data_IF_072193315439
#
_entry.id   IF_072193315439
#
_cell.length_a   1.000
_cell.length_b   1.000
_cell.length_c   1.000
_cell.angle_alpha   90.00
_cell.angle_beta   90.00
_cell.angle_gamma   90.00
#
_symmetry.space_group_name_H-M   'P 1'
#
loop_
_entity.id
_entity.type
_entity.pdbx_description
1 polymer ?
#
# COMPACT_ATOMS: atom_id res chain seq x y z
N UNK A 1 -16.31 -9.65 11.21
CA UNK A 1 -15.06 -9.96 9.72
C UNK A 1 -13.62 -9.17 10.18
N UNK A 2 -12.62 -9.45 9.27
CA UNK A 2 -11.80 -8.39 9.07
C UNK A 2 -11.66 -6.96 8.52
N UNK A 3 -12.99 -7.28 7.48
CA UNK A 3 -13.68 -6.26 6.54
C UNK A 3 -14.20 -5.17 7.56
N UNK A 4 -15.44 -5.69 8.33
CA UNK A 4 -15.65 -4.65 8.77
C UNK A 4 -14.84 -4.05 10.27
N UNK A 5 -13.99 -4.54 11.09
CA UNK A 5 -12.72 -4.28 11.59
C UNK A 5 -11.89 -3.16 10.38
N UNK A 6 -11.76 -3.14 9.75
CA UNK A 6 -11.07 -2.63 8.18
C UNK A 6 -11.85 -1.20 8.03
N UNK A 7 -12.97 -1.71 7.88
CA UNK A 7 -13.76 -0.44 7.46
C UNK A 7 -14.21 0.69 8.50
N UNK A 8 -14.29 0.08 9.78
CA UNK A 8 -14.71 0.57 11.32
C UNK A 8 -13.22 1.57 11.31
N UNK A 9 -12.21 1.16 11.09
CA UNK A 9 -10.76 2.16 10.84
C UNK A 9 -10.48 2.65 10.16
N UNK A 10 -11.33 2.58 8.63
CA UNK A 10 -10.46 3.67 7.43
C UNK A 10 -11.84 4.80 7.76
N UNK A 11 -13.39 4.62 7.87
CA UNK A 11 -14.40 5.40 8.80
C UNK A 11 -13.35 7.05 9.40
N UNK A 12 -12.54 6.60 10.22
CA UNK A 12 -12.16 7.60 11.46
C UNK A 12 -10.83 8.15 10.97
N UNK A 13 -10.29 7.78 9.39
CA UNK A 13 -9.23 8.10 9.19
C UNK A 13 -9.90 10.09 7.75
N UNK A 14 -9.27 10.67 9.14
CA UNK A 14 -9.59 12.15 7.97
C UNK A 14 -8.24 12.57 7.27
N UNK A 15 -8.49 11.68 6.00
CA UNK A 15 -7.67 11.45 5.13
C UNK A 15 -6.67 13.58 4.86
N UNK A 16 -7.23 14.71 4.82
CA UNK A 16 -6.97 15.91 5.02
C UNK A 16 -5.96 15.79 6.33
N UNK A 17 -6.03 15.37 7.02
CA UNK A 17 -5.12 15.46 8.57
C UNK A 17 -4.17 14.47 9.04
N UNK A 18 -4.65 13.23 8.11
CA UNK A 18 -3.78 12.47 8.77
C UNK A 18 -3.09 11.67 7.70
N UNK A 19 -4.14 11.44 6.57
CA UNK A 19 -2.85 11.03 5.15
C UNK A 19 -2.07 11.77 4.34
N UNK A 20 -2.68 13.44 4.06
CA UNK A 20 -2.42 14.04 3.39
C UNK A 20 -0.76 14.69 4.30
N UNK A 21 -0.88 14.73 5.56
CA UNK A 21 0.52 15.06 5.65
C UNK A 21 1.79 13.97 5.61
N UNK A 22 1.60 12.98 5.73
CA UNK A 22 2.58 11.69 5.48
C UNK A 22 3.02 11.65 3.74
N UNK A 23 1.72 12.51 2.70
CA UNK A 23 2.34 12.83 1.33
C UNK A 23 3.01 14.03 1.27
N UNK A 24 3.21 14.63 2.65
CA UNK A 24 4.37 15.78 2.26
C UNK A 24 5.83 15.02 2.62
N UNK A 25 5.91 13.85 2.69
CA UNK A 25 7.11 13.36 2.42
C UNK A 25 7.34 12.43 0.96
N UNK A 26 8.69 12.07 0.42
CA UNK A 26 8.34 11.42 -0.75
C UNK A 26 8.08 10.26 -0.23
N UNK A 27 6.89 9.76 -0.56
CA UNK A 27 5.77 8.49 -0.61
C UNK A 27 5.43 8.04 -1.83
N UNK A 28 4.54 7.06 -2.17
CA UNK A 28 4.20 5.89 -2.59
C UNK A 28 3.37 4.92 -2.42
N UNK A 29 2.77 4.81 -2.96
CA UNK A 29 1.25 3.85 -3.07
C UNK A 29 1.28 3.18 -3.94
N UNK A 30 1.22 1.28 -4.03
CA UNK A 30 1.46 1.06 -5.22
C UNK A 30 0.72 -0.49 -4.62
N UNK A 31 -0.33 -0.53 -5.69
CA UNK A 31 -1.02 -2.18 -5.80
C UNK A 31 -0.53 -2.48 -7.22
N UNK A 32 0.10 -3.82 -7.29
CA UNK A 32 0.95 -4.31 -7.88
C UNK A 32 0.32 -6.10 -7.98
N UNK A 33 0.92 -7.30 -8.52
CA UNK A 33 0.94 -8.49 -8.63
C UNK A 33 1.60 -8.53 -7.33
N UNK A 34 1.73 -9.87 -6.63
CA UNK A 34 2.68 -10.41 -5.25
C UNK A 34 3.17 -11.82 -5.47
N UNK A 35 3.52 -12.25 -4.80
CA UNK A 35 4.34 -13.76 -4.85
C UNK A 35 2.94 -14.82 -4.42
N UNK A 36 2.10 -14.05 -3.15
CA UNK A 36 1.00 -15.09 -2.90
C UNK A 36 -0.32 -14.23 -3.57
N UNK A 37 -0.48 -13.81 -4.91
CA UNK A 37 -1.66 -12.85 -4.74
C UNK A 37 -1.07 -11.07 -4.82
N UNK A 38 -2.07 -10.22 -4.97
CA UNK A 38 -2.21 -8.83 -5.35
C UNK A 38 -1.53 -7.90 -4.05
N UNK A 39 0.00 -7.18 -4.17
CA UNK A 39 0.59 -6.44 -3.37
C UNK A 39 0.17 -5.08 -3.37
N UNK A 40 -0.73 -4.68 -2.18
CA UNK A 40 -0.61 -3.27 -1.79
C UNK A 40 1.01 -3.12 -0.99
N UNK A 41 1.67 -2.04 -1.60
CA UNK A 41 2.95 -1.25 -1.05
C UNK A 41 1.95 -0.30 -0.84
N UNK A 42 3.30 0.45 0.78
CA UNK A 42 3.47 1.84 0.90
C UNK A 42 4.80 1.86 1.20
N UNK A 43 5.52 2.58 1.24
CA UNK A 43 6.75 3.04 0.92
C UNK A 43 7.11 5.00 1.51
N UNK A 44 7.57 5.01 2.45
CA UNK A 44 7.86 6.69 3.06
C UNK A 44 8.86 6.68 3.10
N UNK A 45 9.74 8.17 2.35
CA UNK A 45 11.47 8.03 2.46
C UNK A 45 11.45 9.37 3.40
N UNK A 46 12.92 9.19 3.79
CA UNK A 46 13.37 10.28 5.35
C UNK A 46 12.55 9.86 6.50
N UNK A 47 12.44 8.46 6.66
CA UNK A 47 12.46 8.01 7.96
C UNK A 47 13.90 7.40 8.38
N UNK A 48 13.78 8.41 10.02
CA UNK A 48 15.30 7.31 10.38
C UNK A 48 14.81 6.05 10.84
N UNK A 49 15.96 5.33 11.27
CA UNK A 49 15.84 3.62 11.12
C UNK A 49 15.21 3.62 12.27
N UNK A 50 15.89 4.37 13.68
CA UNK A 50 15.04 4.32 14.99
C UNK A 50 13.43 4.67 14.93
N UNK A 51 13.10 5.89 14.28
CA UNK A 51 11.81 6.21 14.10
C UNK A 51 10.67 5.00 13.37
N UNK A 52 11.34 4.57 12.29
CA UNK A 52 11.10 3.44 11.86
C UNK A 52 10.64 2.47 12.29
N UNK A 53 11.62 1.82 13.25
CA UNK A 53 11.38 0.59 14.14
C UNK A 53 10.29 0.89 15.31
N UNK A 54 10.01 2.39 15.82
CA UNK A 54 8.93 2.87 17.12
C UNK A 54 7.62 2.83 15.70
N UNK A 55 7.72 2.93 14.59
CA UNK A 55 6.08 2.89 13.93
C UNK A 55 5.58 1.67 13.81
N UNK A 56 7.00 0.62 13.62
CA UNK A 56 6.99 -1.05 13.57
C UNK A 56 6.13 -1.45 14.22
N UNK A 57 6.65 -1.06 16.03
CA UNK A 57 6.07 -1.69 16.82
C UNK A 57 5.34 -1.15 17.33
N UNK A 58 4.49 0.50 16.98
CA UNK A 58 3.54 0.93 16.85
C UNK A 58 2.29 0.34 16.34
N UNK A 59 2.74 -0.31 15.42
CA UNK A 59 1.83 -0.99 14.09
C UNK A 59 1.41 -2.60 15.05
N UNK A 60 2.62 -3.17 15.37
CA UNK A 60 2.30 -4.33 15.79
C UNK A 60 1.56 -4.41 17.03
N UNK A 61 1.34 -3.40 17.65
CA UNK A 61 0.46 -3.04 18.83
C UNK A 61 -1.05 -2.99 18.31
N UNK A 62 -1.46 -2.30 17.22
CA UNK A 62 -2.34 -2.08 16.32
C UNK A 62 -3.10 -3.20 15.96
N UNK A 63 -2.48 -4.40 15.57
CA UNK A 63 -2.78 -5.25 14.67
C UNK A 63 -3.51 -5.78 15.42
N UNK A 64 -3.27 -6.56 16.68
CA UNK A 64 -4.63 -7.29 17.62
C UNK A 64 -5.73 -7.02 17.48
N UNK A 65 -5.75 -5.26 17.23
CA UNK A 65 -7.26 -4.44 17.10
C UNK A 65 -8.18 -4.70 15.85
N UNK A 66 -7.78 -5.12 14.80
CA UNK A 66 -7.38 -5.11 13.60
C UNK A 66 -8.33 -6.54 12.87
N UNK A 67 -7.33 -7.25 13.84
CA UNK A 67 -8.03 -9.20 13.66
C UNK A 67 -8.88 -9.29 14.78
N UNK A 68 -9.96 -10.21 13.90
CA UNK A 68 -11.29 -10.60 14.35
C UNK A 68 -10.55 -11.74 15.59
N UNK A 69 -10.88 -11.76 16.85
CA UNK A 69 -10.19 -12.50 18.47
C UNK A 69 -10.48 -14.16 18.18
N UNK A 70 -11.92 -14.02 17.40
CA UNK A 70 -12.53 -15.48 17.23
C UNK A 70 -11.30 -16.36 16.55
N UNK A 71 -10.53 -16.09 15.01
CA UNK A 71 -10.11 -17.15 14.51
C UNK A 71 -8.19 -17.43 14.04
N UNK A 72 -7.48 -16.46 14.88
CA UNK A 72 -6.24 -16.71 14.77
C UNK A 72 -5.03 -16.79 15.91
N UNK A 73 -5.97 -16.23 16.95
CA UNK A 73 -5.13 -16.37 18.31
C UNK A 73 -4.44 -14.85 18.47
N UNK A 74 -3.26 -15.03 19.30
CA UNK A 74 -2.66 -13.92 19.32
C UNK A 74 -1.89 -13.47 17.97
N UNK A 75 -1.29 -12.45 17.52
CA UNK A 75 -0.37 -12.30 15.89
C UNK A 75 0.99 -13.08 16.41
N UNK A 76 1.20 -13.64 16.07
CA UNK A 76 2.53 -13.89 15.62
C UNK A 76 3.15 -12.80 14.57
N UNK A 77 4.21 -12.42 15.10
CA UNK A 77 5.10 -11.54 14.67
C UNK A 77 6.66 -12.21 14.21
N UNK A 78 6.57 -12.50 12.61
CA UNK A 78 7.90 -13.54 11.81
C UNK A 78 9.39 -12.40 11.41
N UNK A 79 9.92 -12.38 11.81
CA UNK A 79 11.44 -12.08 11.37
C UNK A 79 11.88 -12.77 10.01
N UNK A 80 11.48 -12.50 8.71
CA UNK A 80 11.62 -13.05 6.96
C UNK A 80 12.54 -12.54 6.74
N UNK A 81 13.38 -12.35 5.76
CA UNK A 81 13.85 -11.70 4.84
C UNK A 81 13.60 -11.20 3.31
N UNK A 82 13.40 -10.20 2.74
CA UNK A 82 13.31 -9.88 1.77
C UNK A 82 14.25 -9.43 0.60
N UNK A 83 14.87 -10.15 0.43
CA UNK A 83 16.13 -10.17 -0.45
C UNK A 83 17.49 -9.32 -0.29
N UNK A 84 17.89 -9.92 1.20
CA UNK A 84 18.09 -9.25 1.50
C UNK A 84 18.17 -7.92 2.62
N UNK A 85 16.96 -7.64 2.50
CA UNK A 85 15.67 -6.59 3.72
C UNK A 85 15.17 -7.47 4.70
N UNK A 86 15.51 -7.23 5.88
CA UNK A 86 14.84 -7.20 7.01
C UNK A 86 13.62 -6.86 6.99
N UNK A 87 12.55 -7.93 7.28
CA UNK A 87 11.49 -7.15 7.21
C UNK A 87 10.48 -8.23 8.81
N UNK A 88 9.80 -7.73 9.23
CA UNK A 88 8.58 -8.39 10.35
C UNK A 88 7.50 -8.44 9.53
N UNK A 89 6.89 -9.80 9.62
CA UNK A 89 5.66 -10.21 9.24
C UNK A 89 4.62 -9.95 9.99
N UNK A 90 3.38 -10.39 9.97
CA UNK A 90 2.24 -10.36 10.41
C UNK A 90 1.46 -11.16 9.87
N UNK A 91 0.16 -12.15 10.41
CA UNK A 91 -0.81 -13.02 9.94
C UNK A 91 -1.85 -11.98 10.68
N UNK A 92 -2.56 -11.26 9.88
CA UNK A 92 -3.60 -10.08 9.97
C UNK A 92 -5.32 -10.82 9.90
N UNK A 93 -5.38 -11.93 8.89
CA UNK A 93 -6.19 -12.87 8.27
C UNK A 93 -6.25 -13.83 8.32
N UNK A 94 -6.76 -14.70 7.43
CA UNK A 94 -6.54 -16.09 7.15
C UNK A 94 -5.73 -15.77 5.52
N UNK A 95 -6.31 -14.57 4.80
CA UNK A 95 -5.67 -14.69 3.77
C UNK A 95 -5.26 -13.08 3.56
N UNK A 96 -4.72 -12.70 5.23
CA UNK A 96 -4.44 -11.49 4.53
C UNK A 96 -2.57 -11.79 5.73
N UNK A 97 -1.59 -11.19 5.23
CA UNK A 97 -0.41 -10.79 5.71
C UNK A 97 -0.13 -9.49 5.77
N UNK A 98 0.70 -8.87 6.57
CA UNK A 98 1.43 -7.49 6.52
C UNK A 98 2.86 -7.76 6.85
N UNK A 99 3.21 -7.10 6.29
CA UNK A 99 5.18 -6.84 6.43
C UNK A 99 5.41 -5.74 6.27
N UNK A 100 6.30 -5.28 7.55
CA UNK A 100 6.97 -4.18 7.43
C UNK A 100 8.54 -4.00 6.92
N UNK A 101 9.21 -2.99 6.82
CA UNK A 101 10.62 -3.26 6.74
C UNK A 101 11.04 -1.35 6.59
N UNK A 102 12.56 -1.68 6.89
CA UNK A 102 12.86 -0.19 7.08
C UNK A 102 14.30 -0.41 6.77
N UNK A 103 14.49 0.34 5.40
CA UNK A 103 15.93 0.10 4.81
C UNK A 103 16.43 1.72 3.94
N UNK A 104 17.48 1.99 3.92
CA UNK A 104 18.00 2.95 2.97
C UNK A 104 17.18 4.26 3.25
N UNK A 105 16.94 4.38 4.92
CA UNK A 105 16.36 5.60 5.41
C UNK A 105 14.44 5.72 5.01
N UNK A 106 13.90 4.40 4.21
CA UNK A 106 12.68 4.59 3.75
C UNK A 106 11.77 3.62 4.68
N UNK A 107 10.66 3.57 5.20
CA UNK A 107 9.60 2.43 5.89
C UNK A 107 8.97 1.76 4.83
N UNK A 108 8.38 0.68 4.16
CA UNK A 108 7.57 0.04 3.89
C UNK A 108 6.92 -1.15 4.70
N UNK A 109 5.74 -1.16 4.13
CA UNK A 109 4.83 -1.33 4.68
C UNK A 109 3.73 -2.34 3.57
N UNK A 110 3.72 -3.63 3.56
CA UNK A 110 3.23 -4.40 2.10
C UNK A 110 2.21 -5.27 2.73
N UNK A 111 0.97 -5.97 2.29
CA UNK A 111 0.70 -7.04 2.05
C UNK A 111 1.60 -8.19 1.38
N UNK A 112 2.57 -8.12 1.03
CA UNK A 112 3.68 -9.46 0.34
C UNK A 112 4.80 -8.90 0.60
N UNK A 113 5.76 -10.10 1.31
CA UNK A 113 6.98 -9.81 1.25
C UNK A 113 7.78 -9.13 -0.36
N UNK A 114 7.24 -9.49 -1.42
CA UNK A 114 7.79 -9.23 -2.30
C UNK A 114 7.75 -7.53 -2.52
N UNK A 115 6.71 -7.28 -2.06
CA UNK A 115 6.13 -5.89 -2.14
C UNK A 115 7.58 -4.79 -1.78
N UNK A 116 8.27 -5.42 -0.51
CA UNK A 116 8.81 -4.81 0.26
C UNK A 116 10.44 -5.36 -0.33
N UNK A 117 10.43 -6.19 -1.47
CA UNK A 117 11.73 -7.02 -2.17
C UNK A 117 11.76 -5.54 -3.34
N UNK A 118 10.98 -5.39 -4.20
CA UNK A 118 10.89 -4.55 -4.97
C UNK A 118 10.83 -3.10 -4.60
N UNK A 119 10.39 -2.70 -3.74
CA UNK A 119 10.73 -1.27 -2.83
C UNK A 119 11.99 -0.98 -2.56
N UNK A 120 12.75 -2.14 -1.85
CA UNK A 120 14.47 -2.34 -1.09
C UNK A 120 15.27 -1.87 -2.92
N UNK A 121 15.07 -2.58 -3.69
CA UNK A 121 15.51 -3.08 -5.15
C UNK A 121 15.68 -1.58 -5.81
N UNK A 122 14.81 -0.97 -5.17
CA UNK A 122 14.62 0.45 -6.26
C UNK A 122 14.36 0.77 -7.59
N UNK A 123 14.30 -0.98 -8.72
CA UNK A 123 13.72 -0.77 -9.95
C UNK A 123 12.92 -1.51 -10.08
N UNK A 124 11.71 -2.14 -9.31
CA UNK A 124 10.38 -2.21 -9.91
C UNK A 124 9.49 -1.79 -10.50
N UNK A 125 9.40 -0.89 -9.39
CA UNK A 125 8.03 0.17 -10.20
C UNK A 125 8.54 0.98 -11.37
N UNK A 126 9.39 1.63 -11.22
CA UNK A 126 10.02 2.35 -12.44
C UNK A 126 10.06 1.13 -14.25
N UNK A 127 10.30 0.11 -13.95
CA UNK A 127 9.96 -1.46 -14.88
C UNK A 127 9.09 -1.50 -15.19
N UNK A 128 7.83 -1.31 -14.62
CA UNK A 128 6.78 -1.93 -14.83
C UNK A 128 6.10 -0.96 -15.99
N UNK A 129 5.48 -1.76 -17.04
CA UNK A 129 5.04 -0.66 -18.55
C UNK A 129 3.89 0.19 -18.23
N UNK A 130 2.96 -0.34 -17.14
CA UNK A 130 1.60 0.36 -16.49
C UNK A 130 2.47 1.84 -15.42
N UNK A 131 3.33 1.95 -14.98
CA UNK A 131 4.11 3.12 -14.83
C UNK A 131 4.99 3.52 -15.50
N UNK A 132 5.18 3.16 -16.71
CA UNK A 132 5.33 4.71 -17.47
C UNK A 132 4.55 5.04 -18.42
N UNK A 133 2.76 3.91 -18.47
CA UNK A 133 2.17 4.21 -18.95
C UNK A 133 1.16 5.37 -18.71
N UNK A 134 1.43 5.13 -17.04
CA UNK A 134 0.39 6.35 -16.35
C UNK A 134 1.16 7.62 -15.59
N UNK A 135 2.74 7.17 -15.33
CA UNK A 135 3.32 7.81 -14.83
C UNK A 135 4.97 8.43 -14.89
N UNK A 136 4.89 7.88 -16.75
CA UNK A 136 6.50 8.40 -17.40
C UNK A 136 6.35 9.73 -17.80
N UNK A 137 5.89 10.05 -17.58
CA UNK A 137 5.55 11.78 -18.27
C UNK A 137 5.79 12.99 -17.34
N UNK A 138 5.67 12.48 -16.17
CA UNK A 138 5.86 13.28 -14.47
C UNK A 138 7.40 14.23 -14.01
N UNK A 139 6.74 15.05 -13.76
CA UNK A 139 8.33 15.56 -13.22
C UNK A 139 9.32 14.93 -12.22
N UNK A 140 10.61 15.10 -12.50
CA UNK A 140 11.38 14.76 -11.72
C UNK A 140 11.79 14.19 -9.81
N UNK A 141 11.28 14.90 -9.45
CA UNK A 141 10.39 14.89 -8.28
C UNK A 141 9.28 15.31 -8.07
N UNK A 142 8.90 14.87 -7.03
CA UNK A 142 7.31 14.32 -7.17
C UNK A 142 7.40 13.80 -5.16
N UNK A 143 6.40 14.93 -4.41
CA UNK A 143 6.06 14.60 -3.22
C UNK A 143 4.89 13.19 -2.71
N UNK A 144 4.25 13.03 -3.95
CA UNK A 144 3.89 11.48 -3.41
C UNK A 144 3.44 11.58 -5.04
N UNK A 145 3.39 9.81 -4.63
CA UNK A 145 2.96 8.73 -6.00
C UNK A 145 2.17 8.09 -5.66
N UNK A 146 0.88 7.90 -6.70
CA UNK A 146 0.15 6.17 -6.67
C UNK A 146 0.39 5.58 -7.93
N UNK A 147 -0.06 4.21 -7.49
CA UNK A 147 0.26 3.44 -8.53
C UNK A 147 -0.22 2.46 -8.66
N UNK A 148 -1.95 1.86 -9.32
CA UNK A 148 -2.70 1.36 -8.92
C UNK A 148 -3.00 0.15 -10.36
N UNK A 149 -2.29 -0.86 -10.04
CA UNK A 149 -3.19 -2.16 -11.04
C UNK A 149 -4.60 -2.39 -10.95
N UNK A 150 -5.79 -2.12 -10.96
CA UNK A 150 -7.09 -2.32 -10.76
C UNK A 150 -7.98 -3.44 -10.44
N UNK A 151 -6.58 -4.40 -11.55
CA UNK A 151 -7.48 -5.85 -11.78
C UNK A 151 -6.56 -6.39 -10.19
N UNK A 152 -5.39 -6.04 -9.37
CA UNK A 152 -5.12 -6.83 -8.23
C UNK A 152 -5.64 -6.07 -6.98
N UNK A 153 -6.06 -4.81 -7.16
CA UNK A 153 -6.89 -4.53 -6.16
C UNK A 153 -8.46 -4.75 -5.82
N UNK A 154 -8.88 -4.76 -7.36
CA UNK A 154 -10.24 -5.82 -7.11
C UNK A 154 -10.06 -7.03 -6.70
N UNK A 155 -9.11 -7.99 -7.21
CA UNK A 155 -8.87 -9.22 -6.23
C UNK A 155 -8.57 -9.36 -5.49
N UNK A 156 -7.73 -8.12 -4.75
CA UNK A 156 -7.63 -8.02 -3.59
C UNK A 156 -8.55 -7.75 -2.77
N UNK A 157 -9.70 -6.93 -3.24
CA UNK A 157 -11.00 -6.22 -2.59
C UNK A 157 -11.82 -7.92 -2.39
N UNK A 158 -11.57 -8.93 -3.35
CA UNK A 158 -12.73 -10.13 -3.49
C UNK A 158 -12.24 -11.23 -2.96
N UNK A 159 -10.51 -11.20 -2.27
CA UNK A 159 -10.00 -12.42 -1.05
C UNK A 159 -10.27 -11.37 0.33
N UNK A 160 -10.41 -10.25 0.39
CA UNK A 160 -11.06 -9.85 1.58
C UNK A 160 -12.57 -9.72 1.66
N UNK A 161 -13.60 -10.30 0.71
CA UNK A 161 -14.71 -10.25 1.22
C UNK A 161 -15.47 -9.09 0.39
N UNK A 162 -14.91 -8.27 0.05
CA UNK A 162 -15.64 -7.03 -0.94
C UNK A 162 -16.12 -7.48 -1.84
N UNK A 163 -16.11 -8.68 -2.76
CA UNK A 163 -16.94 -9.25 -3.41
C UNK A 163 -18.18 -8.95 -3.53
N UNK A 164 -18.89 -9.02 -1.83
CA UNK A 164 -20.37 -9.19 -1.61
C UNK A 164 -20.90 -7.61 -0.94
N UNK A 165 -19.89 -6.59 -1.16
CA UNK A 165 -20.22 -5.64 -0.52
C UNK A 165 -20.92 -4.61 -2.10
N UNK A 166 -22.21 -4.52 -1.78
CA UNK A 166 -22.96 -3.79 -2.07
C UNK A 166 -22.93 -2.79 -3.56
N UNK A 167 -21.98 -1.46 -2.44
CA UNK A 167 -21.11 -0.31 -3.23
C UNK A 167 -20.20 -0.89 -4.06
N UNK A 168 -19.11 -1.73 -4.09
CA UNK A 168 -18.29 -2.38 -4.86
C UNK A 168 -19.30 -3.06 -5.68
N UNK A 169 -20.03 -3.69 -5.43
CA UNK A 169 -21.14 -4.19 -6.36
C UNK A 169 -21.73 -3.33 -7.87
N UNK A 170 -22.23 -2.31 -6.79
CA UNK A 170 -22.57 -0.82 -7.83
C UNK A 170 -21.70 -0.29 -8.99
N UNK A 171 -20.29 -0.64 -8.67
CA UNK A 171 -19.55 0.22 -9.29
C UNK A 171 -18.57 -0.75 -10.24
N UNK A 172 -18.46 -2.57 -9.82
CA UNK A 172 -17.08 -3.35 -10.24
C UNK A 172 -17.55 -3.45 -11.89
N UNK A 173 -18.86 -3.30 -12.81
CA UNK A 173 -18.64 -3.43 -14.34
C UNK A 173 -17.61 -2.11 -14.79
N UNK A 174 -17.84 -1.09 -14.06
CA UNK A 174 -17.13 0.03 -14.23
C UNK A 174 -15.67 0.34 -14.11
N UNK A 175 -14.96 -0.12 -12.76
CA UNK A 175 -14.00 -0.61 -12.48
C UNK A 175 -12.72 -1.68 -13.59
N UNK A 176 -13.86 -2.60 -13.69
CA UNK A 176 -13.44 -3.45 -14.44
C UNK A 176 -12.97 -3.04 -15.75
N UNK A 177 -13.61 -1.96 -16.39
CA UNK A 177 -13.18 -0.68 -17.97
C UNK A 177 -11.49 -0.39 -17.42
N UNK A 178 -11.32 -0.36 -16.25
CA UNK A 178 -9.86 0.42 -16.06
C UNK A 178 -9.09 -0.65 -15.46
N UNK A 179 -8.21 -0.34 -16.36
CA UNK A 179 -6.64 -1.26 -16.13
C UNK A 179 -5.98 -0.55 -14.80
N UNK A 180 -5.66 0.32 -15.42
CA UNK A 180 -4.51 1.50 -14.38
C UNK A 180 -4.76 2.08 -13.96
N UNK A 181 -4.89 2.66 -12.36
CA UNK A 181 -4.57 4.64 -12.66
C UNK A 181 -3.12 5.00 -11.36
N UNK A 182 -2.55 6.08 -12.24
CA UNK A 182 -1.69 6.73 -11.79
C UNK A 182 -1.64 7.61 -11.20
N UNK A 183 -1.19 8.74 -9.87
CA UNK A 183 -1.72 9.66 -9.37
C UNK A 183 -0.10 10.22 -8.75
N UNK A 184 0.41 11.32 -9.35
CA UNK A 184 1.05 12.27 -8.88
C UNK A 184 1.01 13.57 -7.90
N UNK A 185 1.67 13.90 -7.12
CA UNK A 185 1.78 15.38 -6.38
C UNK A 185 3.20 16.09 -6.48
N UNK A 186 3.26 16.61 -7.35
CA UNK A 186 4.72 17.76 -7.20
C UNK A 186 4.75 18.82 -6.27
N UNK A 187 5.55 19.72 -5.93
CA UNK A 187 5.42 20.71 -5.21
C UNK A 187 6.53 21.33 -5.76
N UNK A 188 6.58 23.03 -6.47
CA UNK A 188 7.19 23.59 -6.76
C UNK A 188 6.94 24.99 -6.02
N UNK A 189 7.99 25.43 -4.98
CA UNK A 189 7.94 26.71 -4.49
C UNK A 189 6.48 26.68 -3.42
N UNK A 190 5.54 27.35 -3.55
CA UNK A 190 4.47 27.44 -2.74
C UNK A 190 3.37 26.88 -3.84
N UNK A 191 3.74 26.58 -5.17
CA UNK A 191 2.70 25.65 -6.02
C UNK A 191 2.68 24.11 -5.68
N UNK A 192 1.72 23.73 -5.83
CA UNK A 192 1.17 22.10 -5.13
C UNK A 192 0.99 22.06 -6.95
N UNK A 193 1.31 20.83 -7.57
CA UNK A 193 0.63 20.44 -9.16
C UNK A 193 0.15 18.86 -8.60
N UNK A 194 -1.35 18.82 -9.03
CA UNK A 194 -1.33 17.28 -8.77
C UNK A 194 -1.83 16.62 -10.45
N UNK A 195 -1.56 15.52 -10.79
CA UNK A 195 -1.96 14.92 -11.76
C UNK A 195 -2.67 13.70 -11.46
N UNK A 196 -3.78 13.14 -11.99
CA UNK A 196 -4.45 11.76 -12.23
C UNK A 196 -4.70 11.37 -13.78
N UNK A 197 -4.11 10.03 -14.15
CA UNK A 197 -4.11 9.15 -15.01
C UNK A 197 -4.71 7.97 -15.15
N UNK A 198 -5.38 7.54 -16.18
CA UNK A 198 -6.11 6.27 -16.15
C UNK A 198 -6.19 5.39 -17.26
N UNK A 199 -5.37 4.36 -17.26
CA UNK A 199 -5.24 3.61 -18.64
C UNK A 199 -7.01 2.68 -18.67
N UNK A 200 -7.31 2.50 -20.16
CA UNK A 200 -8.98 2.01 -20.63
C UNK A 200 -8.22 0.99 -21.40
N UNK A 201 -9.05 -0.31 -21.66
CA UNK A 201 -8.42 -1.15 -22.61
C UNK A 201 -8.94 -0.45 -24.12
#
# INVERSE_FOLDING_TARGET
SALAAFTRAARDVDVPREVLPLLRRQSAFIATEGDAGPAVTFVVEGVERERALTLAEQLQSAVPRLTPEEDLGAPAFESEDASGTPAITVQVGPDLRVSYAAFKRKLAISTSLSGISDAAGGGGLARSPDFERVLGGRPERVSALLLLDLEQLLALGEQLGLADDSAVLAVRDDLQKLRSAGAYLAREGDQTTGELRFTIP
#
